data_IF_063957697767
#
_entry.id   IF_063957697767
#
_cell.length_a   1.000
_cell.length_b   1.000
_cell.length_c   1.000
_cell.angle_alpha   90.00
_cell.angle_beta   90.00
_cell.angle_gamma   90.00
#
_symmetry.space_group_name_H-M   'P 1'
#
loop_
_entity.id
_entity.type
_entity.pdbx_description
1 polymer ?
#
# COMPACT_ATOMS: atom_id res chain seq x y z
N UNK A 1 7.92 -9.06 -23.82
CA UNK A 1 6.61 -10.19 -23.28
C UNK A 1 6.51 -10.20 -21.90
N UNK A 2 5.69 -9.83 -21.14
CA UNK A 2 4.91 -9.56 -19.87
C UNK A 2 5.48 -10.80 -18.94
N UNK A 3 6.37 -11.23 -18.74
CA UNK A 3 6.47 -12.85 -18.03
C UNK A 3 5.12 -13.18 -17.42
N UNK A 4 4.34 -14.26 -18.03
CA UNK A 4 3.37 -15.31 -17.63
C UNK A 4 3.69 -15.65 -16.21
N UNK A 5 3.62 -15.01 -14.99
CA UNK A 5 3.65 -15.66 -13.85
C UNK A 5 4.10 -14.94 -12.76
N UNK A 6 4.06 -13.65 -12.80
CA UNK A 6 4.34 -12.31 -11.71
C UNK A 6 3.10 -12.84 -10.65
N UNK A 7 1.75 -13.17 -10.81
CA UNK A 7 0.88 -12.54 -9.90
C UNK A 7 -0.20 -14.37 -9.91
N UNK A 8 -0.52 -14.57 -8.99
CA UNK A 8 -1.65 -16.02 -8.93
C UNK A 8 -3.24 -15.39 -8.17
N UNK A 9 -4.08 -16.27 -8.56
CA UNK A 9 -5.39 -15.54 -7.99
C UNK A 9 -6.15 -16.63 -6.86
N UNK A 10 -5.94 -16.06 -5.83
CA UNK A 10 -7.35 -16.83 -5.23
C UNK A 10 -8.81 -16.69 -5.25
N UNK A 11 -9.67 -17.13 -4.65
CA UNK A 11 -11.35 -16.74 -4.45
C UNK A 11 -10.86 -16.47 -3.07
N UNK A 12 -11.76 -15.20 -2.99
CA UNK A 12 -11.45 -14.59 -1.35
C UNK A 12 -12.33 -15.46 -0.87
N UNK A 13 -13.16 -16.13 -1.05
CA UNK A 13 -14.38 -16.97 0.19
C UNK A 13 -13.65 -18.42 0.43
N UNK A 14 -13.26 -18.77 -0.06
CA UNK A 14 -12.18 -20.07 -0.22
C UNK A 14 -11.01 -19.88 0.52
N UNK A 15 -10.45 -18.62 0.29
CA UNK A 15 -9.44 -18.33 1.53
C UNK A 15 -10.08 -17.62 2.97
N UNK A 16 -10.93 -16.78 3.02
CA UNK A 16 -11.67 -16.72 4.19
C UNK A 16 -11.95 -18.36 4.83
N UNK A 17 -12.57 -18.91 4.35
CA UNK A 17 -12.61 -20.69 4.84
C UNK A 17 -11.21 -21.44 5.30
N UNK A 18 -10.21 -21.56 4.36
CA UNK A 18 -8.86 -21.84 4.95
C UNK A 18 -8.83 -21.31 6.59
N UNK A 19 -8.67 -20.10 6.39
CA UNK A 19 -8.46 -19.38 7.24
C UNK A 19 -9.08 -19.78 8.99
N UNK A 20 -10.69 -19.89 8.55
CA UNK A 20 -11.35 -20.49 9.89
C UNK A 20 -10.63 -21.74 10.30
N UNK A 21 -10.22 -22.38 9.57
CA UNK A 21 -9.69 -24.08 10.05
C UNK A 21 -8.78 -23.48 10.74
N UNK A 22 -7.36 -22.33 10.46
CA UNK A 22 -6.49 -21.67 11.04
C UNK A 22 -5.42 -20.82 10.41
N UNK A 23 -4.35 -20.54 11.07
CA UNK A 23 -3.48 -19.64 10.64
C UNK A 23 -2.88 -21.07 9.45
N UNK A 24 -2.26 -21.83 9.83
CA UNK A 24 -1.59 -22.68 8.72
C UNK A 24 -2.05 -22.92 8.21
N UNK A 25 -3.50 -23.46 8.16
CA UNK A 25 -4.33 -23.81 6.62
C UNK A 25 -4.47 -22.80 5.72
N UNK A 26 -5.12 -21.43 6.57
CA UNK A 26 -4.53 -20.55 5.41
C UNK A 26 -3.31 -20.64 4.10
N UNK A 27 -2.42 -20.33 5.38
CA UNK A 27 -1.03 -20.04 4.77
C UNK A 27 -0.69 -21.05 3.64
N UNK A 28 -1.11 -22.48 4.14
CA UNK A 28 -0.75 -23.72 3.27
C UNK A 28 -1.83 -23.74 1.83
N UNK A 29 -3.10 -22.59 2.00
CA UNK A 29 -4.12 -22.51 0.96
C UNK A 29 -3.15 -21.76 0.07
N UNK A 30 -2.74 -20.51 0.30
CA UNK A 30 -2.07 -19.64 -0.44
C UNK A 30 -0.71 -20.11 -1.21
N UNK A 31 0.14 -20.71 -0.65
CA UNK A 31 1.30 -21.75 -0.73
C UNK A 31 1.16 -22.71 -1.96
N UNK A 32 0.07 -23.10 -1.75
CA UNK A 32 -0.42 -24.47 -2.96
C UNK A 32 -1.30 -23.58 -3.88
N UNK A 33 -2.07 -22.40 -3.74
CA UNK A 33 -2.93 -21.41 -5.24
C UNK A 33 -1.43 -21.01 -5.79
N UNK A 34 -0.29 -20.35 -5.13
CA UNK A 34 0.97 -19.75 -5.94
C UNK A 34 1.32 -20.73 -6.63
N UNK A 35 1.09 -22.01 -6.23
CA UNK A 35 2.07 -23.48 -7.10
C UNK A 35 1.28 -23.55 -8.46
N UNK A 36 -0.19 -22.87 -8.86
CA UNK A 36 -1.21 -23.25 -9.73
C UNK A 36 0.00 -22.92 -11.33
N UNK A 37 -0.95 -23.01 -12.05
CA UNK A 37 -0.05 -23.01 -13.92
C UNK A 37 -1.14 -21.79 -14.02
N UNK A 38 -0.90 -20.91 -15.28
CA UNK A 38 -1.74 -20.23 -15.89
C UNK A 38 -3.22 -20.09 -15.63
N UNK A 39 -3.89 -21.70 -15.45
CA UNK A 39 -5.67 -22.16 -15.12
C UNK A 39 -5.69 -21.72 -13.79
N UNK A 40 -4.81 -21.08 -13.16
CA UNK A 40 -5.23 -20.82 -11.71
C UNK A 40 -6.15 -21.77 -10.63
N UNK A 41 -5.81 -23.40 -10.72
CA UNK A 41 -6.47 -24.26 -10.58
C UNK A 41 -5.27 -25.61 -10.15
N UNK A 42 -4.61 -25.66 -11.04
CA UNK A 42 -4.11 -27.11 -10.67
C UNK A 42 -2.26 -26.56 -10.17
N UNK A 43 -2.25 -26.89 -8.69
CA UNK A 43 -0.99 -27.31 -7.81
C UNK A 43 -0.10 -28.38 -7.98
N UNK A 44 1.20 -28.12 -8.44
CA UNK A 44 2.25 -29.44 -8.45
C UNK A 44 2.96 -28.97 -7.05
N UNK A 45 2.42 -28.29 -6.29
CA UNK A 45 3.68 -27.90 -5.24
C UNK A 45 2.90 -29.44 -3.88
N UNK A 46 4.49 -29.02 -3.69
CA UNK A 46 4.46 -30.34 -2.21
C UNK A 46 4.67 -30.13 -1.23
N UNK A 47 4.58 -30.74 -0.14
CA UNK A 47 4.82 -30.55 1.01
C UNK A 47 6.38 -29.77 1.53
N UNK A 48 6.60 -30.32 0.62
CA UNK A 48 8.64 -29.38 0.56
C UNK A 48 8.32 -28.07 0.09
N UNK A 49 7.44 -27.65 -0.89
CA UNK A 49 7.27 -26.27 -1.12
C UNK A 49 6.54 -25.52 -0.06
N UNK A 50 5.71 -26.21 0.60
CA UNK A 50 5.10 -25.45 1.98
C UNK A 50 5.95 -25.26 3.11
N UNK A 51 7.02 -26.12 2.91
CA UNK A 51 8.15 -25.92 4.26
C UNK A 51 9.14 -24.70 3.75
N UNK A 52 9.61 -24.68 2.87
CA UNK A 52 10.26 -23.73 1.81
C UNK A 52 9.94 -22.43 2.00
N UNK A 53 8.71 -22.27 1.60
CA UNK A 53 8.16 -21.11 1.60
C UNK A 53 7.37 -20.23 2.20
N UNK A 54 6.85 -21.00 3.53
CA UNK A 54 6.27 -21.03 5.02
C UNK A 54 6.81 -21.20 6.17
N UNK A 55 7.98 -22.07 5.78
CA UNK A 55 8.51 -22.68 7.23
C UNK A 55 8.05 -23.58 8.28
N UNK A 56 6.50 -23.91 7.33
CA UNK A 56 5.38 -25.09 8.12
C UNK A 56 6.27 -26.33 8.42
N UNK A 57 6.57 -27.06 9.21
CA UNK A 57 7.38 -28.24 9.05
C UNK A 57 6.18 -29.24 8.26
N UNK A 58 7.11 -30.46 7.76
CA UNK A 58 6.15 -31.24 6.95
C UNK A 58 5.00 -32.13 7.77
N UNK A 59 4.86 -32.22 8.89
CA UNK A 59 4.38 -32.40 9.55
C UNK A 59 2.78 -32.15 9.82
N UNK A 60 3.23 -30.55 10.29
CA UNK A 60 1.99 -30.03 10.27
C UNK A 60 1.77 -29.30 8.78
N UNK A 61 2.29 -29.25 8.09
CA UNK A 61 2.19 -29.15 6.17
C UNK A 61 0.96 -30.44 6.05
N UNK A 62 1.30 -31.95 6.37
CA UNK A 62 0.38 -32.69 5.42
C UNK A 62 -1.15 -32.81 6.95
N UNK A 63 -0.76 -32.27 7.70
CA UNK A 63 -2.15 -32.06 8.43
C UNK A 63 -2.96 -30.96 8.07
N UNK A 64 -2.43 -29.45 7.58
CA UNK A 64 -3.20 -28.68 7.05
C UNK A 64 -3.83 -28.68 5.19
N UNK A 65 -2.75 -29.76 4.90
CA UNK A 65 -3.60 -30.36 3.44
C UNK A 65 -4.96 -30.86 4.08
N UNK A 66 -4.38 -31.88 4.75
CA UNK A 66 -5.52 -32.69 5.10
C UNK A 66 -7.11 -32.41 5.55
N UNK A 67 -6.79 -30.83 6.25
CA UNK A 67 -8.67 -30.51 6.56
C UNK A 67 -8.34 -29.51 5.28
N UNK A 68 -7.87 -29.21 4.80
CA UNK A 68 -7.89 -28.42 3.18
C UNK A 68 -8.99 -29.39 2.50
N UNK A 69 -8.60 -30.59 2.80
CA UNK A 69 -9.19 -31.45 1.39
C UNK A 69 -10.63 -31.94 1.80
N UNK A 70 -10.89 -32.07 3.37
CA UNK A 70 -12.20 -32.53 4.52
C UNK A 70 -12.82 -31.01 4.01
N UNK A 71 -12.44 -30.12 4.13
CA UNK A 71 -13.28 -28.85 3.78
C UNK A 71 -13.62 -28.36 2.07
N UNK A 72 -13.20 -29.59 1.63
CA UNK A 72 -12.97 -29.21 -0.28
C UNK A 72 -12.87 -28.31 -0.67
N UNK A 73 -11.76 -27.55 0.32
CA UNK A 73 -11.01 -25.97 -0.52
C UNK A 73 -10.12 -26.51 -1.39
N UNK A 74 -9.55 -27.99 -1.46
CA UNK A 74 -8.65 -28.18 -2.63
C UNK A 74 -8.66 -30.03 -2.87
N UNK A 75 -8.68 -30.29 -3.72
CA UNK A 75 -9.05 -31.72 -4.05
C UNK A 75 -7.23 -32.26 -4.42
N UNK A 76 -7.31 -33.35 -3.82
CA UNK A 76 -6.07 -34.58 -4.49
C UNK A 76 -6.37 -35.38 -5.88
N UNK A 77 -5.54 -34.84 -6.60
CA UNK A 77 -5.90 -35.72 -8.16
C UNK A 77 -4.61 -36.57 -8.00
N UNK A 78 -4.15 -36.74 -7.55
CA UNK A 78 -2.54 -37.62 -7.52
C UNK A 78 -1.88 -37.50 -5.77
N UNK A 79 -1.09 -38.56 -5.57
CA UNK A 79 -0.38 -38.35 -4.27
C UNK A 79 1.17 -38.94 -4.41
N UNK A 80 1.70 -39.57 -3.49
CA UNK A 80 3.03 -39.60 -3.63
C UNK A 80 3.73 -38.32 -3.30
N UNK A 81 5.36 -38.65 -4.06
CA UNK A 81 6.29 -37.62 -4.29
C UNK A 81 6.34 -36.43 -5.36
N UNK A 82 4.92 -36.88 -6.59
CA UNK A 82 4.58 -35.49 -7.66
C UNK A 82 3.17 -35.41 -6.69
N UNK A 83 2.51 -34.91 -5.84
CA UNK A 83 1.65 -34.56 -5.67
C UNK A 83 0.91 -33.60 -6.50
N UNK A 84 -0.60 -33.68 -6.99
CA UNK A 84 -1.15 -32.94 -7.83
C UNK A 84 -2.63 -32.48 -6.98
N UNK A 85 -2.94 -31.05 -6.94
CA UNK A 85 -4.14 -30.82 -6.42
C UNK A 85 -4.62 -29.34 -7.07
N UNK A 86 -6.00 -29.45 -7.05
CA UNK A 86 -6.88 -29.04 -7.64
C UNK A 86 -7.11 -27.66 -6.76
N UNK A 87 -7.20 -26.26 -6.83
CA UNK A 87 -7.24 -25.13 -5.90
C UNK A 87 -8.76 -24.90 -6.04
N UNK A 88 -10.11 -25.24 -5.17
CA UNK A 88 -11.54 -24.96 -5.74
C UNK A 88 -12.04 -24.33 -5.91
N UNK A 89 -12.75 -22.96 -6.19
CA UNK A 89 -13.56 -21.95 -6.00
C UNK A 89 -14.66 -21.91 -5.43
N UNK A 90 -15.19 -20.97 -4.27
CA UNK A 90 -15.97 -21.50 -3.88
C UNK A 90 -17.40 -21.57 -4.04
N UNK A 91 -17.56 -20.98 -5.61
CA UNK A 91 -19.05 -21.47 -6.54
C UNK A 91 -18.82 -23.32 -6.52
N UNK A 92 -17.92 -23.89 -6.60
CA UNK A 92 -17.57 -25.65 -6.98
C UNK A 92 -18.17 -25.86 -5.40
N UNK A 93 -18.00 -25.80 -4.10
CA UNK A 93 -17.88 -25.87 -2.83
C UNK A 93 -18.85 -25.93 -2.53
N UNK A 94 -19.83 -24.78 -2.72
CA UNK A 94 -21.02 -24.39 -2.94
C UNK A 94 -22.03 -25.61 -3.32
N UNK A 95 -21.69 -25.69 -4.76
CA UNK A 95 -22.50 -26.66 -5.41
C UNK A 95 -22.51 -27.82 -5.11
N UNK A 96 -21.33 -28.53 -4.53
CA UNK A 96 -20.88 -29.94 -4.28
C UNK A 96 -22.10 -30.22 -2.54
N UNK A 97 -21.98 -29.49 -2.02
CA UNK A 97 -22.60 -29.48 -0.78
C UNK A 97 -24.28 -29.04 -1.14
N UNK A 98 -24.66 -28.80 -1.79
CA UNK A 98 -25.92 -28.95 -2.26
C UNK A 98 -26.91 -27.81 -1.12
N UNK A 99 -26.03 -26.92 -0.96
CA UNK A 99 -26.86 -25.72 0.10
C UNK A 99 -27.58 -24.63 -0.95
N UNK A 100 -27.10 -24.86 -2.24
CA UNK A 100 -27.80 -23.18 -2.87
C UNK A 100 -28.61 -24.32 -4.02
N UNK A 101 -29.66 -23.57 -4.25
CA UNK A 101 -30.50 -23.22 -5.49
C UNK A 101 -29.78 -22.69 -6.75
N UNK A 102 -29.92 -22.61 -7.93
CA UNK A 102 -29.42 -22.27 -8.84
C UNK A 102 -28.64 -20.89 -9.14
N UNK A 103 -28.60 -20.52 -7.96
CA UNK A 103 -28.18 -18.69 -7.86
C UNK A 103 -26.30 -19.01 -8.80
N UNK A 104 -26.19 -18.80 -9.29
CA UNK A 104 -24.61 -18.67 -10.20
C UNK A 104 -23.99 -17.72 -9.12
N UNK A 105 -23.26 -18.09 -8.44
CA UNK A 105 -22.02 -17.20 -7.64
C UNK A 105 -20.92 -17.18 -8.29
N UNK A 106 -20.33 -15.85 -9.06
CA UNK A 106 -19.16 -15.74 -9.41
C UNK A 106 -18.28 -15.67 -8.68
N UNK A 107 -17.25 -16.47 -8.97
CA UNK A 107 -15.70 -16.06 -8.29
C UNK A 107 -15.20 -14.94 -8.01
N UNK A 108 -14.93 -14.65 -6.85
CA UNK A 108 -14.52 -13.19 -6.14
C UNK A 108 -12.91 -13.39 -6.31
N UNK A 109 -12.29 -13.23 -7.23
CA UNK A 109 -10.92 -13.28 -7.48
C UNK A 109 -9.32 -11.77 -6.72
N UNK A 110 -8.73 -12.61 -6.02
CA UNK A 110 -7.55 -11.13 -5.66
C UNK A 110 -6.98 -11.77 -5.80
N UNK A 111 -6.04 -10.81 -6.55
CA UNK A 111 -4.48 -11.41 -7.53
C UNK A 111 -3.59 -10.77 -6.78
N UNK A 112 -2.85 -11.70 -6.42
CA UNK A 112 -1.50 -11.51 -5.06
C UNK A 112 -0.63 -11.71 -6.23
N UNK A 113 0.86 -10.69 -5.80
CA UNK A 113 2.11 -11.33 -6.15
C UNK A 113 2.59 -12.21 -5.75
N UNK A 114 3.58 -12.70 -6.87
CA UNK A 114 4.00 -14.20 -6.89
C UNK A 114 5.03 -13.35 -5.51
N UNK A 115 5.83 -12.94 -5.22
CA UNK A 115 6.79 -12.17 -4.46
C UNK A 115 6.37 -12.51 -3.06
N UNK A 116 4.93 -12.67 -2.77
CA UNK A 116 4.37 -12.94 -0.99
C UNK A 116 5.02 -14.22 -0.73
N UNK A 117 4.73 -15.18 -1.62
CA UNK A 117 5.67 -16.12 -1.27
C UNK A 117 6.85 -16.69 -1.84
N UNK A 118 7.14 -16.43 -2.21
CA UNK A 118 8.69 -16.86 -3.59
C UNK A 118 9.68 -16.00 -2.61
N UNK A 119 9.17 -14.92 -1.68
CA UNK A 119 10.13 -13.92 -1.30
C UNK A 119 10.89 -12.96 -2.31
N UNK A 120 11.81 -11.68 -2.06
CA UNK A 120 12.33 -11.04 -3.23
C UNK A 120 13.83 -11.20 -2.55
N UNK A 121 15.11 -11.37 -3.63
CA UNK A 121 16.66 -11.02 -3.17
C UNK A 121 16.73 -12.64 -2.23
N UNK A 122 16.71 -13.06 -1.70
CA UNK A 122 16.82 -14.70 -0.55
C UNK A 122 16.46 -13.77 0.65
N UNK A 123 15.79 -12.90 0.75
CA UNK A 123 14.73 -12.22 1.75
C UNK A 123 13.83 -13.38 2.23
N UNK A 124 13.60 -13.58 3.66
CA UNK A 124 12.74 -14.29 3.76
C UNK A 124 10.91 -13.62 3.52
N UNK A 125 10.63 -14.97 2.83
CA UNK A 125 8.88 -14.61 2.59
C UNK A 125 8.17 -13.59 3.05
N UNK A 126 7.40 -12.35 2.58
CA UNK A 126 6.43 -12.52 3.43
C UNK A 126 5.20 -12.97 4.19
N UNK A 127 4.81 -13.69 3.56
CA UNK A 127 4.05 -14.98 4.51
C UNK A 127 4.49 -15.83 5.12
N UNK A 128 5.77 -16.26 5.65
CA UNK A 128 6.24 -16.69 6.58
C UNK A 128 6.53 -15.73 7.96
N UNK A 129 6.97 -14.50 7.42
CA UNK A 129 6.94 -13.32 8.51
C UNK A 129 5.55 -13.19 9.33
N UNK A 130 4.53 -13.26 8.35
CA UNK A 130 2.99 -12.91 8.62
C UNK A 130 2.86 -14.28 9.39
N UNK A 131 3.15 -15.15 9.43
CA UNK A 131 2.85 -16.89 9.72
C UNK A 131 3.59 -17.07 11.28
N UNK A 132 4.95 -16.23 11.39
CA UNK A 132 5.17 -15.78 12.88
C UNK A 132 4.79 -15.14 13.76
N UNK A 133 3.93 -14.36 13.36
CA UNK A 133 3.11 -13.24 14.34
C UNK A 133 1.85 -14.65 14.76
N UNK A 134 1.64 -15.63 14.33
CA UNK A 134 1.04 -16.30 15.21
C UNK A 134 -0.38 -15.95 15.08
N UNK A 135 -1.07 -14.84 14.36
CA UNK A 135 -2.31 -14.19 14.14
C UNK A 135 -2.87 -14.85 12.70
N UNK A 136 -3.94 -14.96 12.79
CA UNK A 136 -4.75 -15.39 11.70
C UNK A 136 -5.36 -14.09 11.03
N UNK A 137 -5.88 -13.12 11.65
CA UNK A 137 -6.37 -11.92 11.36
C UNK A 137 -5.69 -11.16 10.50
N UNK A 138 -4.14 -11.53 11.20
CA UNK A 138 -3.07 -10.58 10.29
C UNK A 138 -3.27 -11.03 9.05
N UNK A 139 -3.15 -12.35 8.90
CA UNK A 139 -3.01 -12.80 7.56
C UNK A 139 -4.25 -12.64 6.45
N UNK A 140 -5.70 -12.44 7.26
CA UNK A 140 -6.37 -11.87 6.35
C UNK A 140 -6.59 -10.40 6.07
N UNK A 141 -6.25 -9.65 7.24
CA UNK A 141 -5.86 -8.24 7.00
C UNK A 141 -4.42 -8.16 5.81
N UNK A 142 -3.76 -8.74 5.73
CA UNK A 142 -2.24 -8.19 4.36
C UNK A 142 -3.12 -8.89 3.33
N UNK A 143 -3.98 -10.08 2.84
CA UNK A 143 -4.52 -10.15 1.59
C UNK A 143 -5.60 -9.58 1.49
N UNK A 144 -6.72 -8.82 2.12
CA UNK A 144 -7.87 -7.96 2.33
C UNK A 144 -6.98 -6.57 1.84
N UNK A 145 -5.94 -6.21 2.15
CA UNK A 145 -5.69 -4.94 1.66
C UNK A 145 -5.06 -5.48 0.26
N UNK A 146 -4.81 -6.11 -0.63
CA UNK A 146 -4.40 -6.39 -2.13
C UNK A 146 -5.72 -6.51 -2.84
N UNK A 147 -6.62 -6.67 -1.84
CA UNK A 147 -8.36 -6.97 -2.64
C UNK A 147 -8.88 -5.74 -3.14
N UNK A 148 -8.90 -4.69 -1.82
CA UNK A 148 -9.21 -3.07 -2.03
C UNK A 148 -7.97 -1.68 -2.35
N UNK A 149 -6.97 -2.77 -2.90
CA UNK A 149 -5.97 -1.59 -3.65
C UNK A 149 -6.37 -0.97 -5.38
N UNK A 150 -6.42 0.10 -4.90
CA UNK A 150 -6.83 0.71 -6.34
C UNK A 150 -5.67 1.91 -7.01
N UNK A 151 -4.91 1.06 -7.29
CA UNK A 151 -3.94 1.96 -8.05
C UNK A 151 -3.88 2.66 -9.32
N UNK A 152 -4.76 2.90 -10.23
CA UNK A 152 -5.05 3.86 -11.21
C UNK A 152 -5.53 4.83 -10.60
N UNK A 153 -6.58 5.21 -9.32
CA UNK A 153 -7.23 6.30 -8.65
C UNK A 153 -6.43 7.03 -7.41
N UNK A 154 -6.19 5.90 -6.62
CA UNK A 154 -5.45 5.98 -5.19
C UNK A 154 -3.63 6.08 -5.37
N UNK A 155 -2.96 5.24 -6.47
CA UNK A 155 -1.82 5.19 -6.31
C UNK A 155 -1.40 4.06 -4.82
N UNK A 156 -2.72 3.33 -4.36
CA UNK A 156 -2.45 2.60 -3.23
C UNK A 156 -3.81 1.76 -2.83
N UNK A 157 -3.76 1.69 -1.48
CA UNK A 157 -5.08 1.18 -1.13
C UNK A 157 -5.98 2.39 -0.36
N UNK A 158 -7.93 2.30 -1.53
CA UNK A 158 -8.09 3.39 -1.48
C UNK A 158 -8.74 3.92 0.01
N UNK A 159 -8.90 5.38 0.19
CA UNK A 159 -8.82 6.10 1.17
C UNK A 159 -10.22 5.81 2.15
N UNK A 160 -11.34 5.04 1.24
CA UNK A 160 -12.30 4.83 1.67
C UNK A 160 -11.87 3.89 2.96
N UNK A 161 -10.64 2.75 2.64
CA UNK A 161 -10.78 2.09 3.56
C UNK A 161 -9.76 2.04 4.38
N UNK A 162 -8.67 2.96 4.33
CA UNK A 162 -7.24 3.06 5.52
C UNK A 162 -6.73 4.26 4.61
N UNK A 163 -6.25 5.05 5.85
CA UNK A 163 -4.99 6.22 5.20
C UNK A 163 -4.42 6.79 6.55
N UNK A 164 -3.82 7.95 6.26
CA UNK A 164 -2.76 8.69 7.56
C UNK A 164 -2.87 10.24 7.00
N UNK A 165 -3.14 10.80 7.97
CA UNK A 165 -2.56 12.28 8.39
C UNK A 165 -1.63 12.54 9.11
N UNK A 166 -1.39 13.55 7.79
CA UNK A 166 -0.04 14.10 8.61
C UNK A 166 -0.32 15.74 9.34
N UNK A 167 0.30 15.99 10.09
CA UNK A 167 0.29 17.60 10.68
C UNK A 167 1.15 18.18 9.75
N UNK A 168 -0.10 19.35 9.56
CA UNK A 168 0.60 20.66 8.32
C UNK A 168 0.87 22.14 8.61
N UNK A 169 1.21 23.04 8.59
CA UNK A 169 1.95 23.92 9.41
C UNK A 169 2.34 25.09 7.82
N UNK A 170 1.63 26.43 8.27
CA UNK A 170 2.27 27.17 6.96
C UNK A 170 3.43 27.36 7.58
N UNK A 171 4.49 27.47 6.93
CA UNK A 171 6.08 28.13 7.09
C UNK A 171 6.34 29.33 6.75
N UNK A 172 5.59 29.57 5.34
CA UNK A 172 5.63 31.25 4.99
C UNK A 172 5.00 31.22 3.42
N UNK A 173 4.77 32.55 3.21
CA UNK A 173 4.27 32.84 1.88
C UNK A 173 5.39 34.07 1.21
N UNK A 174 5.47 33.76 -0.45
CA UNK A 174 6.12 34.82 -1.14
C UNK A 174 5.35 34.68 -2.63
N UNK A 175 4.97 35.95 -2.81
CA UNK A 175 4.35 35.95 -4.31
C UNK A 175 2.76 35.39 -3.99
N UNK A 176 3.07 34.71 -5.39
CA UNK A 176 1.48 33.90 -5.45
C UNK A 176 2.22 32.23 -5.15
N UNK A 177 2.87 32.12 -4.23
CA UNK A 177 3.50 30.64 -3.15
C UNK A 177 3.07 30.64 -2.04
N UNK A 178 2.59 29.75 -1.44
CA UNK A 178 2.44 29.15 0.02
C UNK A 178 3.13 28.09 0.04
N UNK A 179 3.99 28.12 1.17
CA UNK A 179 4.79 27.21 1.07
C UNK A 179 4.17 26.37 2.74
N UNK A 180 3.96 25.07 2.69
CA UNK A 180 3.56 24.07 3.67
C UNK A 180 4.66 23.55 4.42
N UNK A 181 4.80 23.22 5.50
CA UNK A 181 5.59 22.27 6.37
C UNK A 181 4.81 21.02 6.72
N UNK A 182 5.19 19.79 6.78
CA UNK A 182 4.67 18.64 7.60
C UNK A 182 5.85 17.73 8.08
N UNK A 183 5.38 16.68 8.91
CA UNK A 183 6.33 16.08 9.95
C UNK A 183 6.05 15.32 9.65
N UNK A 184 7.24 14.08 9.06
CA UNK A 184 6.51 12.30 8.84
C UNK A 184 6.29 11.74 9.96
N UNK A 185 6.61 12.44 10.86
CA UNK A 185 6.51 11.18 12.28
C UNK A 185 5.11 11.97 12.84
N UNK A 186 4.35 12.96 12.74
CA UNK A 186 2.87 13.30 12.91
C UNK A 186 2.14 12.43 12.43
N UNK A 187 2.27 10.90 11.79
CA UNK A 187 1.70 9.90 11.15
C UNK A 187 0.51 9.59 12.03
N UNK A 188 -1.08 9.93 11.65
CA UNK A 188 -1.84 9.41 12.56
C UNK A 188 -2.73 8.35 11.87
N UNK A 189 -2.97 7.27 11.43
CA UNK A 189 -3.61 6.74 11.04
C UNK A 189 -5.52 6.31 11.38
N UNK A 190 -5.64 6.63 10.09
CA UNK A 190 -7.07 6.20 10.25
C UNK A 190 -8.16 5.48 8.91
N UNK A 191 -9.35 5.29 9.23
CA UNK A 191 -9.69 4.35 8.40
C UNK A 191 -11.38 4.80 8.47
N UNK A 192 -12.02 4.55 7.25
CA UNK A 192 -13.36 4.70 7.02
C UNK A 192 -14.60 3.91 8.10
N UNK A 193 -15.34 4.31 8.81
CA UNK A 193 -16.21 2.54 9.26
C UNK A 193 -17.25 2.63 8.28
N UNK A 194 -16.77 1.48 8.25
CA UNK A 194 -17.85 -0.27 7.33
C UNK A 194 -17.13 -0.22 5.91
N UNK A 195 -15.89 0.67 6.12
CA UNK A 195 -14.84 -0.58 5.13
C UNK A 195 -14.59 -1.52 4.71
N UNK A 196 -14.22 -2.43 4.14
CA UNK A 196 -13.90 -3.76 4.33
C UNK A 196 -12.93 -4.38 5.04
N UNK A 197 -11.82 -3.24 5.26
CA UNK A 197 -11.23 -3.74 6.31
C UNK A 197 -11.16 -3.69 7.54
N UNK A 198 -12.34 -2.81 7.87
CA UNK A 198 -12.91 -2.35 9.31
C UNK A 198 -13.80 -3.28 9.69
N UNK A 199 -14.76 -3.72 8.38
CA UNK A 199 -15.62 -5.08 8.74
C UNK A 199 -15.04 -6.29 9.07
N UNK A 200 -13.85 -6.36 8.50
CA UNK A 200 -12.75 -7.93 9.00
C UNK A 200 -12.92 -7.77 10.58
N UNK A 201 -12.62 -6.69 11.30
CA UNK A 201 -12.34 -6.91 12.38
C UNK A 201 -13.94 -6.33 13.56
N UNK A 202 -15.01 -6.77 12.44
CA UNK A 202 -15.92 -6.18 13.46
C UNK A 202 -15.94 -5.07 13.69
N UNK A 203 -15.54 -3.82 13.18
CA UNK A 203 -15.05 -2.31 13.55
C UNK A 203 -16.92 -1.54 13.27
N UNK A 204 -17.34 -1.08 14.36
CA UNK A 204 -18.62 -0.66 14.47
C UNK A 204 -18.59 1.68 14.51
N UNK A 205 -17.09 1.49 14.38
CA UNK A 205 -16.95 2.95 15.09
C UNK A 205 -17.21 3.36 15.94
N UNK A 206 -17.18 2.60 17.13
CA UNK A 206 -17.10 3.02 18.87
C UNK A 206 -15.57 3.00 18.87
N UNK A 207 -15.17 4.44 19.42
CA UNK A 207 -13.62 4.51 19.90
C UNK A 207 -12.79 3.66 20.76
N UNK A 208 -14.26 3.23 22.15
CA UNK A 208 -13.99 2.50 22.97
C UNK A 208 -13.98 0.98 22.59
N UNK A 209 -14.10 0.59 21.13
CA UNK A 209 -13.79 -1.05 20.83
C UNK A 209 -12.60 -1.66 20.84
N UNK A 210 -12.69 -2.40 21.71
CA UNK A 210 -11.09 -3.65 21.75
C UNK A 210 -10.78 -3.79 20.23
N UNK A 211 -11.52 -4.49 19.24
CA UNK A 211 -11.19 -4.52 18.05
C UNK A 211 -10.57 -3.70 17.43
N UNK A 212 -10.90 -2.07 18.14
CA UNK A 212 -9.61 -1.05 17.26
C UNK A 212 -8.31 -0.85 17.47
N UNK A 213 -7.90 -1.04 18.42
CA UNK A 213 -7.13 -1.74 19.25
C UNK A 213 -6.12 -2.24 18.36
N UNK A 214 -6.85 -4.30 18.19
CA UNK A 214 -6.51 -5.12 17.59
C UNK A 214 -5.90 -5.03 16.51
N UNK A 215 -6.97 -4.21 15.31
CA UNK A 215 -6.65 -3.73 14.04
C UNK A 215 -5.65 -2.77 14.07
N UNK A 216 -5.30 -1.78 14.50
CA UNK A 216 -4.46 -0.89 14.49
C UNK A 216 -3.07 -1.42 15.04
N UNK A 217 -3.43 -2.66 15.90
CA UNK A 217 -1.86 -3.17 16.15
C UNK A 217 -1.67 -3.64 15.02
N UNK A 218 -2.27 -4.77 14.30
CA UNK A 218 -2.04 -5.50 13.53
C UNK A 218 -1.85 -4.43 12.07
N UNK A 219 -2.42 -3.65 11.83
CA UNK A 219 -1.70 -2.64 11.19
C UNK A 219 -0.43 -2.24 11.03
N UNK A 220 0.06 -1.63 12.41
CA UNK A 220 1.36 -1.15 12.36
C UNK A 220 1.89 -2.52 12.29
N UNK A 221 1.88 -3.81 13.01
CA UNK A 221 2.53 -5.00 12.54
C UNK A 221 2.95 -5.33 11.43
N UNK A 222 2.60 -4.81 10.25
CA UNK A 222 2.38 -5.53 8.76
C UNK A 222 3.57 -3.77 8.64
N UNK A 223 3.15 -3.07 8.71
CA UNK A 223 4.30 -1.71 8.22
C UNK A 223 5.37 -1.88 9.22
N UNK A 224 5.54 -2.25 10.28
CA UNK A 224 7.14 -2.29 11.49
C UNK A 224 7.74 -3.36 10.19
N UNK A 225 7.18 -4.67 9.66
CA UNK A 225 7.94 -5.68 8.69
C UNK A 225 7.94 -5.24 7.56
N UNK A 226 7.53 -3.89 7.10
CA UNK A 226 7.61 -3.30 6.02
C UNK A 226 7.13 -4.25 4.50
N UNK A 227 5.84 -4.78 4.98
CA UNK A 227 4.56 -5.19 3.94
C UNK A 227 4.15 -3.88 3.08
N UNK A 228 3.52 -2.79 3.92
CA UNK A 228 3.26 -1.73 3.23
C UNK A 228 3.76 -0.63 3.87
N UNK A 229 3.84 0.48 3.45
CA UNK A 229 3.45 1.82 4.35
C UNK A 229 2.90 2.97 3.76
N UNK A 230 2.36 3.94 4.41
CA UNK A 230 2.17 5.36 4.00
C UNK A 230 2.29 6.53 3.21
N UNK A 231 2.22 6.88 1.90
CA UNK A 231 2.98 7.30 1.65
C UNK A 231 2.34 8.66 1.20
N UNK A 232 2.93 9.92 1.62
CA UNK A 232 2.55 10.94 1.69
C UNK A 232 1.85 11.71 0.71
N UNK A 233 0.78 12.24 0.63
CA UNK A 233 0.52 12.69 -1.27
C UNK A 233 0.35 14.48 -0.43
N UNK A 234 0.01 15.16 -1.26
CA UNK A 234 -0.80 16.50 -1.57
C UNK A 234 -1.92 16.19 -1.92
N UNK A 235 -2.85 16.80 -1.42
CA UNK A 235 -4.38 16.71 -1.83
C UNK A 235 -4.94 18.77 -2.20
N UNK A 236 -5.81 18.76 -3.04
CA UNK A 236 -6.22 20.33 -2.90
C UNK A 236 -6.68 20.77 -1.83
N UNK A 237 -7.35 19.87 -1.20
CA UNK A 237 -8.50 20.09 -0.24
C UNK A 237 -8.04 18.69 0.84
N UNK A 238 -9.16 19.08 1.74
CA UNK A 238 -9.49 17.64 3.04
C UNK A 238 -11.14 17.50 2.26
N UNK A 239 -11.87 17.55 1.34
CA UNK A 239 -12.84 17.12 0.60
C UNK A 239 -12.17 15.43 0.33
N UNK A 240 -13.25 14.67 0.78
CA UNK A 240 -13.41 13.54 0.33
C UNK A 240 -12.78 12.97 -0.95
N UNK A 241 -13.43 13.64 -1.93
CA UNK A 241 -13.27 13.73 -3.70
C UNK A 241 -12.17 14.76 -4.15
N UNK A 242 -11.20 15.57 -3.04
CA UNK A 242 -10.01 16.00 -3.31
C UNK A 242 -8.77 15.26 -4.40
N UNK A 243 -8.62 16.21 -5.52
CA UNK A 243 -7.98 15.89 -6.24
C UNK A 243 -6.35 15.50 -5.72
N UNK A 244 -5.54 14.46 -6.09
CA UNK A 244 -4.51 14.05 -5.52
C UNK A 244 -3.45 15.06 -6.71
N UNK A 245 -2.83 16.06 -6.00
CA UNK A 245 -1.62 16.62 -6.67
C UNK A 245 -0.61 15.99 -6.78
N UNK A 246 0.42 15.38 -5.83
CA UNK A 246 1.42 14.21 -6.36
C UNK A 246 1.43 13.78 -5.22
N UNK A 247 2.58 12.59 -5.38
CA UNK A 247 2.69 12.13 -3.71
C UNK A 247 4.38 12.73 -3.56
N UNK A 248 4.40 12.44 -2.20
CA UNK A 248 5.86 13.66 -1.12
C UNK A 248 6.28 12.72 -0.77
N UNK A 249 6.94 11.59 -1.33
CA UNK A 249 7.93 10.10 -0.89
C UNK A 249 9.02 10.73 -0.11
N UNK A 250 9.72 10.17 0.68
CA UNK A 250 11.29 10.23 0.97
C UNK A 250 11.45 8.63 0.23
N UNK A 251 12.45 7.91 1.46
CA UNK A 251 12.62 6.35 0.67
C UNK A 251 11.69 5.39 0.20
N UNK A 252 10.82 5.80 1.11
CA UNK A 252 9.85 4.16 0.61
C UNK A 252 8.67 4.56 -0.26
N UNK A 253 8.70 5.37 -1.30
CA UNK A 253 8.38 5.61 -2.81
C UNK A 253 8.95 5.42 -3.94
N UNK A 254 8.50 5.01 -5.12
CA UNK A 254 9.13 5.36 -6.22
C UNK A 254 10.21 6.23 -6.17
N UNK A 255 11.37 6.13 -7.57
CA UNK A 255 12.30 7.18 -7.69
C UNK A 255 11.75 8.49 -8.06
N UNK A 256 10.89 8.58 -8.61
CA UNK A 256 10.53 9.92 -9.34
C UNK A 256 9.36 10.57 -8.28
N UNK A 257 9.09 9.57 -7.24
CA UNK A 257 8.34 10.30 -6.18
C UNK A 257 9.16 11.37 -5.23
N UNK A 258 10.41 10.47 -5.26
CA UNK A 258 11.43 10.31 -4.22
C UNK A 258 12.38 12.05 -4.68
N UNK A 259 12.82 11.72 -6.06
CA UNK A 259 12.97 12.99 -6.88
C UNK A 259 11.96 14.50 -6.40
N UNK A 260 10.66 13.97 -6.87
CA UNK A 260 9.68 15.16 -6.59
C UNK A 260 9.85 15.88 -5.51
N UNK A 261 9.76 14.98 -4.25
CA UNK A 261 9.94 15.56 -2.55
C UNK A 261 11.16 16.28 -2.46
N UNK A 262 12.41 15.76 -2.89
CA UNK A 262 13.56 16.82 -3.06
C UNK A 262 13.01 18.14 -3.48
N UNK A 263 12.36 18.33 -4.46
CA UNK A 263 12.49 19.81 -5.71
C UNK A 263 11.41 20.00 -4.85
N UNK A 264 10.50 19.96 -4.35
CA UNK A 264 9.39 20.51 -3.86
C UNK A 264 10.09 20.90 -2.47
N UNK A 265 11.14 20.40 -1.64
CA UNK A 265 11.58 20.69 -0.55
C UNK A 265 12.67 21.86 -1.07
N UNK A 266 13.56 21.76 -1.90
CA UNK A 266 14.13 22.94 -2.60
C UNK A 266 13.58 24.17 -2.78
N UNK A 267 12.39 24.21 -3.62
CA UNK A 267 11.70 25.17 -4.44
C UNK A 267 10.76 25.78 -2.97
N UNK A 268 10.29 25.26 -2.50
CA UNK A 268 10.04 25.66 -0.45
C UNK A 268 10.66 26.32 -0.19
N UNK A 269 11.86 25.76 0.07
CA UNK A 269 12.83 26.35 0.98
C UNK A 269 13.38 28.12 0.03
N UNK A 270 13.68 27.58 -1.22
CA UNK A 270 14.25 28.90 -1.66
C UNK A 270 12.98 29.99 -1.58
N UNK A 271 11.91 30.24 -1.62
CA UNK A 271 10.84 30.93 -1.36
C UNK A 271 10.88 31.55 0.01
N UNK A 272 11.73 30.77 1.43
CA UNK A 272 11.22 30.97 2.60
C UNK A 272 12.20 32.54 2.75
N UNK A 273 12.10 32.98 3.41
CA UNK A 273 13.07 34.30 4.43
C UNK A 273 14.25 33.74 5.24
N UNK A 274 15.32 33.98 5.44
CA UNK A 274 16.62 33.59 6.07
C UNK A 274 16.38 33.09 7.59
N UNK A 275 15.49 33.53 8.39
CA UNK A 275 14.93 33.38 9.76
C UNK A 275 14.65 32.20 9.52
N UNK A 276 13.50 32.03 8.50
CA UNK A 276 12.47 30.57 7.89
C UNK A 276 13.18 29.45 7.79
N UNK A 277 14.31 29.69 6.69
CA UNK A 277 15.37 28.52 6.24
C UNK A 277 16.24 28.38 7.24
N UNK A 278 16.58 28.84 8.71
CA UNK A 278 17.40 28.49 9.54
C UNK A 278 16.51 27.72 10.59
N UNK A 279 14.93 28.04 10.58
CA UNK A 279 14.19 27.11 11.44
C UNK A 279 13.89 26.11 10.47
N UNK A 280 13.49 25.46 9.65
CA UNK A 280 13.52 24.54 8.63
C UNK A 280 14.78 23.55 8.92
N UNK A 281 15.89 24.04 8.76
CA UNK A 281 17.38 23.88 9.07
C UNK A 281 17.52 23.05 10.00
N UNK A 282 16.83 23.06 10.75
CA UNK A 282 17.15 22.47 12.47
C UNK A 282 15.91 21.91 13.03
N UNK A 283 14.62 21.29 12.21
CA UNK A 283 13.38 20.48 11.84
C UNK A 283 13.62 19.62 10.89
N UNK A 284 13.21 18.46 10.91
CA UNK A 284 12.96 17.55 10.39
C UNK A 284 11.26 17.66 9.45
N UNK A 285 11.66 19.00 9.46
CA UNK A 285 10.15 19.84 8.49
C UNK A 285 10.63 19.36 6.61
N UNK A 286 9.35 19.07 6.36
CA UNK A 286 9.49 18.44 4.90
C UNK A 286 8.53 19.89 4.16
N UNK A 287 9.12 20.62 3.05
CA UNK A 287 8.43 21.72 2.44
C UNK A 287 7.92 21.08 1.37
N UNK A 288 6.35 22.14 0.85
CA UNK A 288 5.62 21.67 0.03
C UNK A 288 4.89 23.59 -0.73
N UNK A 289 5.78 23.79 -1.64
CA UNK A 289 5.48 24.80 -2.40
C UNK A 289 4.39 24.96 -3.09
N UNK A 290 2.82 25.35 -2.63
CA UNK A 290 2.02 25.31 -3.42
C UNK A 290 1.45 26.86 -4.27
N UNK A 291 0.36 27.09 -5.24
CA UNK A 291 0.38 28.69 -5.24
C UNK A 291 -1.14 28.52 -4.14
N UNK A 292 -0.90 30.00 -3.95
CA UNK A 292 -1.86 30.60 -2.59
C UNK A 292 -2.93 30.51 -3.03
N UNK A 293 -4.10 30.21 -4.48
CA UNK A 293 -4.89 30.17 -4.16
C UNK A 293 -5.79 28.44 -3.66
N UNK A 294 -4.89 27.63 -3.79
CA UNK A 294 -5.26 26.14 -2.83
C UNK A 294 -4.99 26.75 -1.19
N UNK A 295 -5.61 26.95 -0.68
CA UNK A 295 -5.86 27.31 0.17
C UNK A 295 -6.15 26.07 1.86
N UNK A 296 -6.57 25.61 1.16
CA UNK A 296 -6.94 23.98 2.29
C UNK A 296 -6.35 22.72 2.10
N UNK A 297 -4.94 22.90 1.39
CA UNK A 297 -4.07 21.95 1.03
C UNK A 297 -3.93 20.91 2.30
N UNK A 298 -4.20 19.41 2.21
CA UNK A 298 -4.23 18.72 3.40
C UNK A 298 -2.75 17.31 2.79
N UNK A 299 -2.99 17.21 3.33
CA UNK A 299 -1.46 15.75 3.65
C UNK A 299 -1.76 14.21 3.92
N UNK A 300 -2.02 13.45 3.25
CA UNK A 300 -2.72 12.49 3.33
C UNK A 300 -1.68 11.59 2.85
N UNK A 301 -1.24 10.28 4.00
CA UNK A 301 -0.54 9.03 3.81
C UNK A 301 -1.75 8.18 3.03
N UNK A 302 -1.21 7.63 1.55
CA UNK A 302 -1.73 6.64 1.00
C UNK A 302 -0.88 5.23 1.81
N UNK A 303 -1.71 4.39 1.77
CA UNK A 303 -1.16 3.34 2.12
C UNK A 303 -0.86 2.40 0.95
N UNK A 304 0.31 1.91 0.59
CA UNK A 304 1.04 1.30 -0.66
C UNK A 304 1.45 -0.24 -0.17
N UNK A 305 1.05 -1.06 -0.53
CA UNK A 305 1.81 -2.78 -0.68
C UNK A 305 2.95 -2.74 -1.19
N UNK A 306 4.28 -3.35 -0.65
CA UNK A 306 5.66 -3.07 -1.02
C UNK A 306 5.81 -4.13 -2.07
N UNK A 307 4.99 -5.48 -2.23
CA UNK A 307 4.35 -6.28 -3.16
C UNK A 307 3.60 -5.75 -3.79
N UNK A 308 3.82 -5.75 -5.20
CA UNK A 308 2.44 -5.19 -6.19
C UNK A 308 2.28 -6.28 -7.24
N UNK A 309 1.35 -7.14 -7.85
CA UNK A 309 0.89 -7.82 -8.81
C UNK A 309 1.66 -6.73 -10.23
N UNK A 310 2.68 -7.63 -10.91
CA UNK A 310 3.32 -6.92 -12.20
C UNK A 310 1.94 -6.71 -13.51
N UNK A 311 1.03 -6.24 -13.44
CA UNK A 311 -0.33 -6.24 -14.22
C UNK A 311 -0.31 -5.22 -15.10
N UNK A 312 -1.13 -4.92 -16.19
CA UNK A 312 -1.08 -3.56 -16.83
C UNK A 312 -1.60 -2.51 -16.05
N UNK A 313 -2.43 -2.88 -15.50
CA UNK A 313 -2.93 -1.86 -14.22
C UNK A 313 -1.72 -1.13 -13.44
N UNK A 314 -1.29 -2.15 -12.91
CA UNK A 314 0.21 -1.59 -12.47
C UNK A 314 1.06 -0.43 -13.17
N UNK A 315 1.51 -1.33 -14.51
CA UNK A 315 2.15 -0.91 -15.70
C UNK A 315 1.25 0.70 -16.04
N UNK A 316 0.27 1.06 -16.29
CA UNK A 316 -0.62 2.23 -16.66
C UNK A 316 -0.33 3.15 -15.03
N UNK A 317 -0.56 2.56 -14.28
CA UNK A 317 -0.14 4.09 -13.02
C UNK A 317 0.95 4.20 -12.88
N UNK A 318 2.35 3.28 -13.12
CA UNK A 318 3.81 3.90 -12.92
C UNK A 318 4.06 4.72 -14.15
N UNK A 319 2.77 4.37 -15.04
CA UNK A 319 3.13 5.70 -16.62
C UNK A 319 2.26 6.99 -15.94
N UNK A 320 1.18 6.67 -15.62
CA UNK A 320 0.71 8.37 -14.94
C UNK A 320 1.63 8.60 -14.10
N UNK A 321 1.85 8.26 -12.58
CA UNK A 321 2.45 8.97 -12.01
C UNK A 321 3.63 9.37 -12.31
N UNK A 322 4.21 8.62 -13.33
CA UNK A 322 5.89 9.53 -13.43
C UNK A 322 5.53 10.82 -14.79
N UNK A 323 4.47 10.85 -15.35
CA UNK A 323 4.26 11.46 -15.83
C UNK A 323 3.87 12.87 -15.58
N UNK A 324 2.88 12.54 -14.08
CA UNK A 324 2.59 13.69 -13.15
C UNK A 324 3.79 14.37 -12.80
N UNK A 325 4.52 13.07 -12.22
CA UNK A 325 6.04 13.87 -11.65
C UNK A 325 6.62 14.57 -12.36
N UNK A 326 6.72 14.52 -13.84
CA UNK A 326 7.45 15.54 -14.59
C UNK A 326 6.84 16.66 -14.50
N UNK A 327 5.75 16.41 -14.69
CA UNK A 327 4.69 18.23 -15.13
C UNK A 327 5.11 18.73 -13.21
N UNK A 328 5.17 18.41 -12.97
CA UNK A 328 5.49 19.27 -11.25
C UNK A 328 6.77 19.53 -10.70
N UNK A 329 7.72 18.88 -11.20
CA UNK A 329 9.30 19.01 -11.44
C UNK A 329 9.26 20.18 -12.57
N UNK A 330 8.95 20.80 -13.24
CA UNK A 330 9.08 21.72 -14.12
C UNK A 330 8.53 22.50 -13.40
N UNK A 331 7.70 22.87 -12.68
CA UNK A 331 6.94 23.67 -11.79
C UNK A 331 7.70 24.29 -10.53
N UNK A 332 7.93 23.31 -10.06
CA UNK A 332 9.17 23.54 -9.07
C UNK A 332 10.38 24.32 -9.39
N UNK A 333 10.78 23.46 -10.35
CA UNK A 333 12.03 24.29 -10.94
C UNK A 333 11.67 25.96 -11.48
N UNK A 334 10.59 26.09 -11.69
CA UNK A 334 9.99 27.73 -12.13
C UNK A 334 9.56 28.22 -10.95
N UNK A 335 9.54 27.74 -10.07
CA UNK A 335 9.05 28.26 -8.07
C UNK A 335 10.51 28.95 -7.68
N UNK A 336 11.55 27.72 -8.12
CA UNK A 336 13.07 28.19 -7.65
C UNK A 336 13.44 29.35 -8.47
N UNK A 337 13.43 29.46 -9.86
CA UNK A 337 14.11 30.68 -10.30
C UNK A 337 13.42 31.73 -10.01
N UNK A 338 12.06 31.81 -9.77
CA UNK A 338 11.29 33.05 -9.97
C UNK A 338 11.40 33.68 -8.30
N UNK A 339 11.72 32.66 -7.25
CA UNK A 339 12.60 32.79 -6.00
C UNK A 339 13.80 33.60 -5.87
N UNK A 340 15.01 32.98 -6.51
CA UNK A 340 16.60 33.52 -6.93
C UNK A 340 16.10 35.11 -7.45
N UNK A 341 15.21 34.94 -8.49
CA UNK A 341 15.25 36.25 -9.41
C UNK A 341 14.84 37.80 -8.63
N UNK A 342 14.08 37.21 -7.61
CA UNK A 342 13.26 38.42 -6.38
C UNK A 342 14.60 38.49 -5.16
N UNK A 343 15.04 37.68 -5.13
CA UNK A 343 16.46 37.79 -3.65
C UNK A 343 17.21 38.85 -4.17
N UNK A 344 17.74 38.36 -5.95
CA UNK A 344 18.77 39.40 -6.62
C UNK A 344 18.12 40.80 -6.76
N UNK A 345 17.13 40.57 -7.12
CA UNK A 345 16.19 42.06 -7.20
C UNK A 345 16.16 43.48 -5.77
N UNK A 346 15.63 42.69 -5.17
CA UNK A 346 15.84 42.96 -3.56
C UNK A 346 17.17 43.31 -3.10
N UNK A 347 18.14 42.68 -3.33
CA UNK A 347 19.45 43.23 -3.19
C UNK A 347 20.24 44.61 -3.58
N UNK A 348 19.86 44.57 -5.19
CA UNK A 348 20.27 45.62 -5.69
C UNK A 348 19.45 46.58 -5.83
N UNK A 349 18.11 46.69 -5.30
CA UNK A 349 17.57 47.99 -4.74
C UNK A 349 17.78 48.02 -3.26
N UNK A 350 18.01 47.28 -2.08
CA UNK A 350 19.35 47.56 -1.13
C UNK A 350 20.29 48.36 -1.13
N UNK A 351 21.31 48.06 -2.61
CA UNK A 351 22.23 48.50 -2.31
C UNK A 351 22.47 50.09 -3.13
N UNK A 352 21.50 50.50 -3.88
CA UNK A 352 21.15 51.67 -4.35
C UNK A 352 20.81 52.54 -3.59
N UNK A 353 19.63 52.09 -2.02
CA UNK A 353 18.90 52.64 -1.06
C UNK A 353 20.52 53.27 0.05
N UNK A 354 21.77 52.39 -0.48
CA UNK A 354 22.65 52.60 0.61
C UNK A 354 23.71 53.52 0.14
N UNK A 355 24.30 53.62 -1.26
CA UNK A 355 24.79 54.70 -2.35
C UNK A 355 24.40 55.43 -2.31
N UNK A 356 23.07 56.12 -1.77
CA UNK A 356 22.32 57.50 -1.54
C UNK A 356 22.42 58.04 0.00
N UNK A 357 23.38 57.52 0.82
CA UNK A 357 23.64 58.37 2.19
C UNK A 357 24.80 58.69 2.33
#
# INVERSE_FOLDING_TARGET
>A
RLGSGEFFAIDRRSFAAACKIGLNAGVIYLVIARGTGRDHSTSRWSVNAIERHSGISRPKAKVGIQLLIEDQLIIRRHGGTRPEYTVVPWKEIVDRSGLIGPTVVEPEYIWLPNALIDGVGGEKSPIALVREMQNVRLLQLLVAMYDVTDLPNEGGIARTEIFAYFDRVKVGERGAVTVWGFEASSLRIAFHPGSSLAKLYGLAGDEDDPALTEFFEAVRSLQRVGLFTFIPHAFESDDPDAEILHAISDDSGEPWETELAAAAHEAGYSCLWPDKQRWVEQTDIRLLPVRSHIKNLTIMGIARLRYRPRTRMTAAWVGKSKESAEAFLELYGEISQAAAGQKASLQHKGELKRGYK
#
